data_IF_430676200260
#
_entry.id   IF_430676200260
#
_cell.length_a   1.000
_cell.length_b   1.000
_cell.length_c   1.000
_cell.angle_alpha   90.00
_cell.angle_beta   90.00
_cell.angle_gamma   90.00
#
_symmetry.space_group_name_H-M   'P 1'
#
loop_
_entity.id
_entity.type
_entity.pdbx_description
1 polymer ?
#
# COMPACT_ATOMS: atom_id res chain seq x y z
N UNK A 1 39.62 -49.93 -3.93
CA UNK A 1 38.62 -49.21 -3.49
C UNK A 1 38.62 -47.70 -3.23
N UNK A 2 37.66 -47.22 -4.19
CA UNK A 2 37.69 -45.66 -3.83
C UNK A 2 36.49 -45.52 -3.18
N UNK A 3 36.58 -44.31 -2.23
CA UNK A 3 35.40 -44.02 -1.60
C UNK A 3 34.03 -43.07 -2.83
N UNK A 4 32.89 -43.43 -2.52
CA UNK A 4 32.04 -42.50 -3.15
C UNK A 4 32.14 -41.02 -2.72
N UNK A 5 31.81 -40.52 -3.04
CA UNK A 5 31.47 -38.78 -3.24
C UNK A 5 29.93 -39.13 -3.30
N UNK A 6 29.62 -38.87 -1.70
CA UNK A 6 27.94 -38.90 -1.66
C UNK A 6 27.74 -37.11 -1.79
N UNK A 7 27.66 -36.81 -2.92
CA UNK A 7 27.31 -35.11 -3.30
C UNK A 7 25.88 -34.88 -2.83
N UNK A 8 25.71 -34.27 -0.95
CA UNK A 8 24.81 -33.69 -0.66
C UNK A 8 23.67 -32.76 -2.11
N UNK A 9 23.25 -32.80 -2.42
CA UNK A 9 22.19 -32.09 -3.46
C UNK A 9 21.77 -30.50 -1.65
N UNK A 10 22.10 -29.59 -1.48
CA UNK A 10 21.81 -28.32 -0.76
C UNK A 10 19.90 -28.10 -1.75
N UNK A 11 18.99 -28.61 -1.36
CA UNK A 11 17.90 -28.06 -1.75
C UNK A 11 17.61 -26.93 -0.77
N UNK A 12 17.44 -25.88 -1.58
CA UNK A 12 17.70 -24.74 -0.66
C UNK A 12 16.20 -24.58 -0.56
N UNK A 13 15.39 -24.47 0.64
CA UNK A 13 13.75 -24.25 0.38
C UNK A 13 13.37 -23.16 -0.31
N UNK A 14 12.63 -23.49 -1.23
CA UNK A 14 11.86 -22.72 -2.23
C UNK A 14 11.14 -21.63 -1.21
N UNK A 15 11.37 -20.51 -1.09
CA UNK A 15 10.69 -19.36 -0.33
C UNK A 15 10.01 -18.98 -1.25
N UNK A 16 8.81 -19.80 -1.05
CA UNK A 16 7.23 -19.00 -1.34
C UNK A 16 7.53 -17.78 -0.31
N UNK A 17 8.42 -16.65 -0.73
CA UNK A 17 8.06 -15.25 0.21
C UNK A 17 6.96 -14.72 -0.70
N UNK A 18 5.73 -14.50 0.49
CA UNK A 18 4.65 -13.47 -0.18
C UNK A 18 6.10 -12.12 0.23
N UNK A 19 5.72 -11.35 -0.98
CA UNK A 19 6.54 -10.18 -0.12
C UNK A 19 5.99 -9.64 0.82
N UNK A 20 6.77 -9.81 2.15
CA UNK A 20 6.69 -9.12 3.46
C UNK A 20 7.00 -7.45 3.57
N UNK A 21 5.30 -6.83 3.64
CA UNK A 21 5.90 -5.35 4.11
C UNK A 21 6.81 -5.19 4.70
N UNK A 22 7.83 -4.14 4.68
CA UNK A 22 9.04 -4.24 5.39
C UNK A 22 8.71 -1.92 5.45
N UNK A 23 9.01 -2.35 6.71
CA UNK A 23 8.92 -0.88 7.15
C UNK A 23 10.35 -0.10 6.47
N UNK A 24 10.10 1.34 5.73
CA UNK A 24 11.58 1.79 5.60
C UNK A 24 12.03 1.20 4.03
N UNK A 25 10.92 0.84 3.71
CA UNK A 25 11.30 0.01 2.14
C UNK A 25 9.73 0.34 1.47
N UNK A 26 9.98 0.51 0.24
CA UNK A 26 9.06 0.60 -0.99
C UNK A 26 8.52 -0.72 -0.77
N UNK A 27 6.90 -0.90 -0.63
CA UNK A 27 6.46 -1.84 -0.86
C UNK A 27 6.35 -2.00 -2.63
N UNK A 28 5.94 -3.36 -2.91
CA UNK A 28 5.43 -3.84 -4.27
C UNK A 28 4.99 -3.25 -5.11
N UNK A 29 5.28 -2.72 -6.23
CA UNK A 29 4.47 -1.90 -7.38
C UNK A 29 3.70 -2.89 -7.67
N UNK A 30 2.30 -1.99 -8.17
CA UNK A 30 1.43 -2.01 -8.78
C UNK A 30 0.41 -0.88 -9.92
N UNK A 31 -0.15 -1.76 -10.92
CA UNK A 31 -0.95 -0.57 -11.81
C UNK A 31 -1.86 -0.06 -11.11
N UNK A 32 -2.13 1.46 -11.40
CA UNK A 32 -3.29 2.40 -10.92
C UNK A 32 -3.83 2.61 -12.31
N UNK A 33 -4.95 2.36 -12.21
CA UNK A 33 -5.80 2.70 -13.89
C UNK A 33 -6.16 4.41 -13.62
N UNK A 34 -5.76 5.03 -13.89
CA UNK A 34 -6.95 6.06 -14.04
C UNK A 34 -7.44 6.86 -15.41
N UNK A 35 -8.25 6.84 -15.54
CA UNK A 35 -8.58 8.40 -16.83
C UNK A 35 -8.31 8.70 -17.79
N UNK A 36 -6.55 9.06 -17.51
CA UNK A 36 -5.52 9.45 -18.86
C UNK A 36 -4.97 8.42 -19.00
N UNK A 37 -5.02 6.69 -18.53
CA UNK A 37 -4.59 5.83 -18.73
C UNK A 37 -3.72 5.34 -17.38
N UNK A 38 -2.65 4.09 -17.59
CA UNK A 38 -1.81 3.79 -16.48
C UNK A 38 -1.05 4.42 -15.60
N UNK A 39 -1.31 5.19 -14.50
CA UNK A 39 0.01 5.35 -13.11
C UNK A 39 0.72 3.94 -12.53
N UNK A 40 1.98 3.96 -11.94
CA UNK A 40 1.98 2.72 -10.99
C UNK A 40 2.24 3.35 -9.59
N UNK A 41 1.99 2.98 -8.31
CA UNK A 41 2.35 3.03 -7.28
C UNK A 41 3.67 4.11 -7.18
N UNK A 42 4.70 3.79 -7.88
CA UNK A 42 6.43 4.29 -7.72
C UNK A 42 6.11 5.41 -8.45
N UNK A 43 4.77 6.21 -9.44
CA UNK A 43 4.66 7.40 -9.83
C UNK A 43 3.99 8.32 -8.89
N UNK A 44 3.65 7.85 -7.81
CA UNK A 44 3.50 8.65 -6.58
C UNK A 44 4.78 9.52 -5.62
N UNK A 45 5.31 9.05 -6.11
CA UNK A 45 6.90 8.98 -4.96
C UNK A 45 6.66 10.89 -4.79
N UNK A 46 7.29 11.55 -4.30
CA UNK A 46 7.23 12.84 -3.88
C UNK A 46 6.04 13.20 -2.79
N UNK A 47 4.94 12.63 -2.39
CA UNK A 47 4.15 12.67 -1.68
C UNK A 47 4.27 11.26 -1.00
N UNK A 48 3.13 11.82 0.44
CA UNK A 48 2.44 10.78 1.19
C UNK A 48 1.66 10.10 0.26
N UNK A 49 1.55 8.44 0.31
CA UNK A 49 0.53 8.33 -0.52
C UNK A 49 -0.39 6.93 0.59
N UNK A 50 -1.63 7.05 1.00
CA UNK A 50 -2.57 5.99 1.65
C UNK A 50 -2.97 4.98 0.50
N UNK A 51 -2.58 3.73 0.81
CA UNK A 51 -2.99 2.77 0.38
C UNK A 51 -3.90 1.99 1.44
N UNK A 52 -5.20 1.66 0.62
CA UNK A 52 -6.15 0.84 1.66
C UNK A 52 -6.34 -0.21 0.89
N UNK A 53 -6.87 -1.38 1.89
CA UNK A 53 -7.11 -2.58 1.07
C UNK A 53 -8.82 -2.21 1.53
N UNK A 54 -9.72 -2.66 0.99
CA UNK A 54 -11.08 -2.76 1.29
C UNK A 54 -11.84 -3.33 0.55
N UNK A 55 -13.20 -3.18 1.24
CA UNK A 55 -14.53 -3.88 0.78
C UNK A 55 -16.04 -3.27 1.34
N UNK A 56 -16.61 -3.17 0.02
CA UNK A 56 -17.93 -2.82 0.37
C UNK A 56 -19.00 -3.12 1.48
N UNK A 57 -18.43 -4.20 1.92
CA UNK A 57 -19.43 -5.24 2.83
C UNK A 57 -18.56 -4.73 4.73
N UNK A 58 -17.36 -4.35 4.51
CA UNK A 58 -16.53 -3.83 5.76
C UNK A 58 -16.77 -3.24 6.26
N UNK A 59 -18.06 -2.76 7.25
CA UNK A 59 -18.29 -0.80 8.07
C UNK A 59 -17.07 -0.45 8.69
N UNK A 60 -16.12 -0.94 9.03
CA UNK A 60 -15.10 -0.08 9.26
C UNK A 60 -14.38 0.49 8.23
N UNK A 61 -13.82 -0.42 7.29
CA UNK A 61 -13.25 0.37 6.10
C UNK A 61 -13.99 1.16 5.46
N UNK A 62 -15.51 1.31 4.89
CA UNK A 62 -16.22 2.59 4.43
C UNK A 62 -16.16 3.57 5.42
N UNK A 63 -15.81 3.65 6.71
CA UNK A 63 -15.93 4.72 7.49
C UNK A 63 -14.29 5.27 6.78
N UNK A 64 -13.51 4.65 6.89
CA UNK A 64 -12.09 4.63 6.78
C UNK A 64 -11.98 5.58 5.45
N UNK A 65 -12.85 5.45 4.83
CA UNK A 65 -13.10 6.11 3.31
C UNK A 65 -12.98 7.36 3.02
N UNK A 66 -14.42 7.73 4.10
CA UNK A 66 -14.37 9.49 4.73
C UNK A 66 -13.16 10.01 5.26
N UNK A 67 -12.90 9.54 6.11
CA UNK A 67 -11.42 10.30 6.75
C UNK A 67 -10.11 9.92 5.59
N UNK A 68 -10.20 9.22 4.64
CA UNK A 68 -9.21 9.62 3.29
C UNK A 68 -9.53 10.78 2.69
N UNK A 69 -10.51 10.70 2.08
CA UNK A 69 -11.10 12.23 1.22
C UNK A 69 -10.92 13.42 2.33
N UNK A 70 -11.17 13.52 3.78
CA UNK A 70 -11.22 14.24 4.00
C UNK A 70 -9.59 14.99 4.59
N UNK A 71 -8.92 13.59 4.71
CA UNK A 71 -7.27 13.62 4.89
C UNK A 71 -6.94 14.39 3.25
N UNK A 72 -7.08 13.85 1.88
CA UNK A 72 -7.39 14.41 1.17
C UNK A 72 -7.64 16.33 0.89
N UNK A 73 -8.46 16.58 1.42
CA UNK A 73 -8.86 17.76 1.64
C UNK A 73 -8.21 19.08 2.63
N UNK A 74 -7.28 18.18 3.63
CA UNK A 74 -6.94 18.90 4.43
C UNK A 74 -5.37 19.41 3.86
N UNK A 75 -4.85 18.00 3.64
CA UNK A 75 -3.37 18.25 3.04
C UNK A 75 -3.11 18.66 1.58
N UNK A 76 -4.58 18.29 1.03
CA UNK A 76 -4.06 19.00 -0.21
C UNK A 76 -3.13 17.80 -1.36
N UNK A 77 -2.33 18.43 -2.42
CA UNK A 77 -1.35 18.01 -3.49
C UNK A 77 -0.88 17.03 -2.77
N UNK A 78 -0.44 17.34 -1.74
CA UNK A 78 0.72 16.46 -0.98
C UNK A 78 0.57 15.00 -0.06
N UNK A 79 -1.00 14.65 -0.05
CA UNK A 79 -1.34 13.19 0.19
C UNK A 79 -2.11 12.90 -1.18
N UNK A 80 -1.75 11.99 -1.60
CA UNK A 80 -2.11 10.69 -2.64
C UNK A 80 -3.30 9.17 -1.54
N UNK A 81 -4.05 8.84 -2.45
CA UNK A 81 -4.81 8.04 -1.67
C UNK A 81 -5.37 7.25 -3.28
N UNK A 82 -4.82 5.96 -2.57
CA UNK A 82 -5.21 4.40 -3.79
C UNK A 82 -5.94 3.88 -3.01
N UNK A 83 -6.92 3.27 -3.40
CA UNK A 83 -7.88 2.31 -2.69
C UNK A 83 -7.74 0.60 -3.78
N UNK A 84 -7.79 -0.39 -2.94
CA UNK A 84 -7.70 -1.44 -3.46
C UNK A 84 -9.08 -2.44 -2.99
N UNK A 85 -9.53 -3.14 -3.79
CA UNK A 85 -10.84 -4.02 -3.39
C UNK A 85 -10.58 -5.22 -4.26
N UNK A 86 -10.76 -6.21 -3.71
CA UNK A 86 -10.97 -7.89 -4.47
C UNK A 86 -12.34 -8.09 -4.84
N UNK A 87 -13.07 -7.77 -4.72
CA UNK A 87 -14.83 -7.85 -4.93
C UNK A 87 -14.89 -8.14 -6.69
N UNK A 88 -16.46 -8.75 -7.08
CA UNK A 88 -16.57 -8.92 -8.18
C UNK A 88 -16.19 -7.43 -8.93
N UNK A 89 -16.15 -7.61 -10.31
CA UNK A 89 -15.62 -6.66 -11.07
C UNK A 89 -17.10 -5.05 -10.41
N UNK A 90 -17.01 -4.03 -10.74
CA UNK A 90 -18.24 -3.03 -10.61
C UNK A 90 -18.68 -2.94 -9.11
N UNK A 91 -18.26 -3.58 -8.04
CA UNK A 91 -19.12 -3.97 -7.21
C UNK A 91 -18.75 -2.50 -5.70
N UNK A 92 -17.12 -2.75 -6.00
CA UNK A 92 -16.37 -1.46 -5.37
C UNK A 92 -16.45 -0.33 -6.04
N UNK A 93 -16.71 0.16 -6.99
CA UNK A 93 -17.01 0.98 -8.14
C UNK A 93 -18.21 2.00 -8.10
N UNK A 94 -19.46 0.61 -7.93
CA UNK A 94 -20.76 1.27 -7.51
C UNK A 94 -20.70 1.89 -6.05
N UNK A 95 -20.26 1.38 -5.11
CA UNK A 95 -20.24 1.02 -3.81
C UNK A 95 -19.60 3.16 -3.84
N UNK A 96 -18.37 3.22 -3.99
CA UNK A 96 -17.64 4.67 -4.33
C UNK A 96 -18.87 5.91 -5.05
N UNK A 97 -19.42 5.26 -6.15
CA UNK A 97 -20.30 6.03 -6.62
C UNK A 97 -21.84 6.49 -6.01
N UNK A 98 -22.24 5.29 -5.58
CA UNK A 98 -23.29 5.41 -4.63
C UNK A 98 -23.33 6.63 -3.45
N UNK A 99 -21.88 6.30 -2.70
CA UNK A 99 -21.62 7.64 -1.64
C UNK A 99 -20.78 8.91 -2.21
N UNK A 100 -20.63 8.84 -3.12
CA UNK A 100 -20.45 10.14 -3.78
C UNK A 100 -18.31 10.61 -3.58
N UNK A 101 -18.07 9.07 -2.96
CA UNK A 101 -16.65 9.01 -2.52
C UNK A 101 -15.61 9.15 -4.06
N UNK A 102 -15.13 10.23 -4.32
CA UNK A 102 -13.94 10.59 -5.10
C UNK A 102 -12.38 9.55 -4.93
N UNK A 103 -12.39 8.60 -4.84
CA UNK A 103 -10.90 8.17 -4.61
C UNK A 103 -9.98 7.15 -5.88
N UNK A 104 -9.31 6.96 -5.93
CA UNK A 104 -8.90 6.06 -7.20
C UNK A 104 -9.04 4.75 -6.62
N UNK A 105 -9.51 3.87 -7.50
CA UNK A 105 -10.22 2.33 -7.14
C UNK A 105 -8.78 1.50 -8.54
N UNK A 106 -8.70 0.41 -7.50
CA UNK A 106 -7.98 -0.64 -7.81
C UNK A 106 -8.95 -2.08 -7.56
N UNK A 107 -9.39 -2.34 -9.08
CA UNK A 107 -10.33 -3.41 -9.09
C UNK A 107 -9.28 -4.50 -8.63
N UNK A 108 -8.69 -5.25 -7.74
CA UNK A 108 -7.91 -6.55 -7.65
C UNK A 108 -8.51 -7.84 -7.85
N UNK A 109 -9.36 -8.44 -8.62
CA UNK A 109 -10.62 -9.15 -8.90
C UNK A 109 -10.40 -10.59 -8.61
N UNK A 110 -8.74 -11.05 -8.84
CA UNK A 110 -7.95 -11.83 -8.79
C UNK A 110 -7.50 -12.10 -7.52
N UNK A 111 -7.38 -11.25 -6.43
CA UNK A 111 -6.48 -11.09 -5.07
C UNK A 111 -5.03 -11.08 -5.75
N UNK A 112 -4.41 -10.63 -6.91
CA UNK A 112 -2.56 -10.94 -7.01
C UNK A 112 -2.19 -9.59 -6.15
N UNK A 113 -2.72 -8.11 -5.95
CA UNK A 113 -2.39 -7.47 -5.04
C UNK A 113 -2.31 -7.72 -3.86
N UNK A 114 -3.51 -8.01 -3.38
CA UNK A 114 -3.85 -8.58 -2.18
C UNK A 114 -2.97 -9.40 -1.89
N UNK A 115 -2.64 -10.67 -2.40
CA UNK A 115 -1.54 -11.79 -2.15
C UNK A 115 -0.13 -11.06 -2.65
N UNK A 116 0.47 -10.20 -3.02
CA UNK A 116 1.38 -9.82 -3.08
C UNK A 116 1.54 -8.86 -2.09
N UNK A 117 0.57 -8.24 -1.11
CA UNK A 117 0.70 -7.31 -0.36
C UNK A 117 0.66 -8.31 1.34
N UNK A 118 0.29 -9.08 0.98
CA UNK A 118 0.16 -10.49 2.20
C UNK A 118 -1.51 -9.92 3.14
N UNK A 119 -2.16 -9.41 2.42
CA UNK A 119 -3.47 -9.18 3.04
C UNK A 119 -3.91 -10.13 2.99
N UNK A 120 -4.53 -10.79 3.87
CA UNK A 120 -5.61 -12.10 4.54
C UNK A 120 -6.82 -11.52 5.72
N UNK A 121 -6.91 -10.09 5.87
CA UNK A 121 -8.15 -9.40 6.33
C UNK A 121 -8.27 -7.96 6.03
N UNK A 122 -9.26 -7.35 5.87
CA UNK A 122 -9.74 -6.16 6.08
C UNK A 122 -9.85 -5.70 7.07
N UNK A 123 -10.19 -4.15 6.96
CA UNK A 123 -9.10 -3.11 6.38
C UNK A 123 -7.42 -3.62 6.75
N UNK A 124 -6.20 -3.03 5.48
CA UNK A 124 -5.22 -2.75 5.38
C UNK A 124 -5.06 -1.58 4.89
N UNK A 125 -4.44 -1.00 5.65
CA UNK A 125 -4.12 0.69 5.55
C UNK A 125 -2.36 0.77 5.56
N UNK A 126 -1.38 1.10 4.31
CA UNK A 126 -0.02 1.31 4.73
C UNK A 126 -0.08 2.97 4.26
N UNK A 127 0.93 3.51 5.11
CA UNK A 127 1.66 5.31 4.22
C UNK A 127 2.54 5.11 4.47
N UNK A 128 2.85 5.46 3.24
CA UNK A 128 4.09 5.34 2.41
C UNK A 128 4.30 7.30 2.67
N UNK A 129 5.81 7.48 2.66
CA UNK A 129 6.40 8.48 2.87
C UNK A 129 6.66 9.14 1.28
N UNK A 130 7.47 9.76 1.34
CA UNK A 130 7.55 10.72 -0.45
C UNK A 130 8.72 10.23 -0.90
N UNK A 131 9.68 9.66 -0.17
CA UNK A 131 10.74 8.10 -0.89
C UNK A 131 9.68 6.93 -1.35
N UNK A 132 8.79 6.61 -0.98
CA UNK A 132 7.88 5.71 -1.31
C UNK A 132 7.64 4.40 -0.81
N UNK A 133 9.42 4.56 0.65
CA UNK A 133 9.06 3.61 1.66
C UNK A 133 7.84 3.86 2.68
N UNK A 134 7.15 2.49 3.15
CA UNK A 134 6.54 2.05 4.03
C UNK A 134 6.96 2.87 5.40
N UNK A 135 6.04 4.07 5.97
CA UNK A 135 6.08 4.32 7.03
C UNK A 135 5.03 3.34 8.49
N UNK A 136 3.78 3.76 7.61
CA UNK A 136 3.18 3.20 8.91
C UNK A 136 2.48 2.01 8.26
N UNK A 137 1.58 1.40 9.16
CA UNK A 137 0.77 0.24 8.74
C UNK A 137 -0.25 -0.13 9.76
N UNK A 138 -1.13 0.16 8.89
CA UNK A 138 -2.56 -0.35 10.07
C UNK A 138 -3.57 -1.37 9.85
N UNK A 139 -4.06 -2.91 10.67
CA UNK A 139 -4.61 -3.55 10.37
C UNK A 139 -5.96 -3.97 11.27
N UNK A 140 -7.05 -3.55 10.78
CA UNK A 140 -8.70 -3.89 11.64
C UNK A 140 -8.93 -2.20 11.20
N UNK A 141 -8.01 -1.33 10.76
CA UNK A 141 -9.05 -0.35 11.02
C UNK A 141 -7.80 0.88 11.65
N UNK A 142 -7.98 2.01 11.27
CA UNK A 142 -7.46 3.24 11.95
C UNK A 142 -8.23 4.23 12.64
N UNK A 143 -8.20 4.89 13.29
CA UNK A 143 -8.69 6.20 13.91
C UNK A 143 -8.48 7.21 13.10
N UNK A 144 -9.37 8.59 12.94
CA UNK A 144 -8.77 9.88 12.74
C UNK A 144 -7.60 10.34 12.97
N UNK A 145 -6.76 10.38 14.53
CA UNK A 145 -6.34 10.50 14.81
C UNK A 145 -5.04 10.25 14.38
N UNK A 146 -5.23 8.75 14.74
CA UNK A 146 -3.86 7.60 14.24
C UNK A 146 -3.74 8.27 12.66
N UNK A 147 -4.29 7.73 12.04
CA UNK A 147 -4.59 8.65 10.43
C UNK A 147 -3.36 9.98 10.26
N UNK A 148 -3.85 10.42 10.65
CA UNK A 148 -3.43 12.51 10.52
C UNK A 148 -1.62 12.17 11.68
N UNK A 149 -1.81 11.42 12.36
CA UNK A 149 -0.19 11.44 12.87
C UNK A 149 0.26 10.28 12.31
N UNK A 150 0.14 9.89 11.42
CA UNK A 150 1.16 8.85 10.31
C UNK A 150 1.28 9.37 9.44
N UNK A 151 0.00 10.53 9.10
CA UNK A 151 0.39 11.33 7.57
C UNK A 151 1.98 11.79 7.71
N UNK A 152 1.75 12.85 9.23
CA UNK A 152 2.54 14.03 9.64
C UNK A 152 4.29 13.61 10.13
N UNK A 153 4.17 12.25 10.63
CA UNK A 153 5.24 11.79 10.65
C UNK A 153 5.95 11.07 9.27
N UNK A 154 5.39 10.76 8.10
CA UNK A 154 5.42 10.29 6.70
C UNK A 154 6.15 11.50 6.27
N UNK A 155 5.39 12.88 6.18
CA UNK A 155 5.89 13.89 5.57
C UNK A 155 7.21 14.37 6.22
N UNK A 156 7.55 14.29 7.69
CA UNK A 156 8.39 14.48 8.10
C UNK A 156 10.15 13.75 8.15
N UNK A 157 9.32 12.57 7.21
CA UNK A 157 10.38 11.49 6.92
C UNK A 157 11.67 12.21 5.71
N UNK A 158 12.83 11.66 6.19
CA UNK A 158 14.01 12.80 5.23
C UNK A 158 13.73 12.10 3.31
N UNK A 159 13.14 12.91 2.53
CA UNK A 159 13.35 12.28 1.34
C UNK A 159 14.73 11.45 0.89
N UNK A 160 14.68 10.69 -0.38
CA UNK A 160 16.01 9.59 -0.54
C UNK A 160 16.82 10.32 -0.75
N UNK A 161 16.75 11.75 -1.32
CA UNK A 161 17.97 12.89 -1.68
C UNK A 161 18.66 12.71 -0.40
N UNK A 162 17.45 13.36 0.66
CA UNK A 162 18.95 13.58 1.91
C UNK A 162 19.28 12.41 2.51
N UNK A 163 18.69 11.35 2.59
CA UNK A 163 19.45 10.28 2.82
C UNK A 163 20.68 9.69 2.32
N UNK A 164 20.87 9.68 1.40
CA UNK A 164 22.30 9.46 0.54
C UNK A 164 23.36 10.91 0.63
N UNK A 165 22.85 12.10 1.18
CA UNK A 165 24.08 12.77 1.84
C UNK A 165 24.45 12.59 2.98
N UNK A 166 24.08 12.02 4.02
CA UNK A 166 24.37 11.49 5.14
C UNK A 166 24.88 10.41 5.83
N UNK A 167 26.28 10.12 4.65
CA UNK A 167 27.10 8.80 4.55
C UNK A 167 28.34 9.02 4.20
N UNK A 168 28.47 10.03 4.10
CA UNK A 168 29.71 10.98 4.21
C UNK A 168 30.28 11.82 4.73
N UNK A 169 30.27 11.42 6.22
CA UNK A 169 31.42 12.20 7.33
C UNK A 169 31.67 11.45 8.19
#
# INVERSE_FOLDING_TARGET
>A
MLPALVLAALIAPAQTGLATIRYDAPPPNFAIPTKHGTRYLYDLRGHVVIVDFWASWCDVCTKELRDFVRAKKLYGGRVDVVTISNEDPGVAASYLQTWEIHLPLVEDVQSAISRLYSVSRIPVTLVLDPSGAVSYVSVGGLSWEELTQAVERAQASPTASTRASGVLQ
#
